data_IF_433483959925
#
_entry.id   IF_433483959925
#
_cell.length_a   1.000
_cell.length_b   1.000
_cell.length_c   1.000
_cell.angle_alpha   90.00
_cell.angle_beta   90.00
_cell.angle_gamma   90.00
#
_symmetry.space_group_name_H-M   'P 1'
#
loop_
_entity.id
_entity.type
_entity.pdbx_description
1 polymer ?
#
# COMPACT_ATOMS: atom_id res chain seq x y z
N UNK A 1 -9.98 -18.27 -4.66
CA UNK A 1 -10.68 -19.52 -4.80
C UNK A 1 -12.27 -19.22 -4.82
N UNK A 2 -13.15 -18.95 -6.33
CA UNK A 2 -14.28 -18.33 -6.07
C UNK A 2 -15.25 -19.50 -6.11
N UNK A 3 -16.07 -19.82 -5.31
CA UNK A 3 -16.96 -21.24 -5.35
C UNK A 3 -18.04 -20.49 -6.47
N UNK A 4 -18.33 -21.54 -7.08
CA UNK A 4 -19.41 -21.24 -8.34
C UNK A 4 -20.36 -23.03 -8.30
N UNK A 5 -20.43 -23.04 -6.94
CA UNK A 5 -21.44 -24.46 -7.15
C UNK A 5 -22.98 -24.24 -7.23
N UNK A 6 -22.97 -23.10 -6.85
CA UNK A 6 -24.86 -22.87 -6.88
C UNK A 6 -25.41 -22.38 -8.59
N UNK A 7 -24.10 -21.89 -9.59
CA UNK A 7 -24.46 -21.65 -10.57
C UNK A 7 -24.15 -22.99 -12.14
N UNK A 8 -25.46 -22.85 -12.67
CA UNK A 8 -25.55 -23.34 -14.47
C UNK A 8 -24.31 -23.15 -15.11
N UNK A 9 -23.93 -24.26 -15.76
CA UNK A 9 -22.91 -24.22 -16.39
C UNK A 9 -22.68 -23.55 -17.37
N UNK A 10 -24.15 -22.75 -18.33
CA UNK A 10 -23.43 -21.15 -18.64
C UNK A 10 -23.08 -20.34 -18.75
N UNK A 11 -24.15 -20.18 -17.26
CA UNK A 11 -23.42 -19.01 -16.22
C UNK A 11 -22.12 -19.33 -15.52
N UNK A 12 -21.72 -20.05 -15.07
CA UNK A 12 -20.20 -20.17 -15.20
C UNK A 12 -19.23 -19.78 -16.49
N UNK A 13 -19.76 -20.04 -17.30
CA UNK A 13 -18.73 -20.05 -18.47
C UNK A 13 -18.67 -17.86 -18.66
N UNK A 14 -19.92 -17.32 -18.14
CA UNK A 14 -19.62 -16.16 -18.46
C UNK A 14 -19.11 -15.19 -17.47
N UNK A 15 -19.34 -15.68 -16.36
CA UNK A 15 -18.97 -15.27 -15.08
C UNK A 15 -16.96 -15.40 -14.67
N UNK A 16 -16.81 -16.82 -15.14
CA UNK A 16 -15.25 -17.24 -15.25
C UNK A 16 -14.77 -15.76 -16.95
N UNK A 17 -15.35 -16.12 -17.89
CA UNK A 17 -14.95 -14.91 -19.02
C UNK A 17 -14.99 -13.40 -18.39
N UNK A 18 -15.99 -12.89 -17.41
CA UNK A 18 -15.96 -11.50 -16.97
C UNK A 18 -14.83 -11.34 -15.86
N UNK A 19 -14.72 -12.26 -15.27
CA UNK A 19 -13.58 -12.26 -14.00
C UNK A 19 -12.13 -12.13 -14.79
N UNK A 20 -11.68 -13.03 -15.67
CA UNK A 20 -11.08 -12.82 -16.66
C UNK A 20 -10.39 -11.87 -17.34
N UNK A 21 -11.50 -11.08 -18.12
CA UNK A 21 -11.44 -9.28 -18.74
C UNK A 21 -11.13 -8.80 -17.96
N UNK A 22 -11.55 -8.50 -16.66
CA UNK A 22 -11.94 -7.89 -15.20
C UNK A 22 -10.50 -7.87 -14.73
N UNK A 23 -9.65 -9.37 -14.90
CA UNK A 23 -8.71 -9.86 -13.99
C UNK A 23 -8.06 -8.47 -13.69
N UNK A 24 -6.90 -7.73 -14.20
CA UNK A 24 -6.30 -6.39 -14.07
C UNK A 24 -6.62 -5.48 -13.14
N UNK A 25 -8.07 -5.52 -12.78
CA UNK A 25 -8.97 -4.49 -12.30
C UNK A 25 -8.76 -5.29 -10.65
N UNK A 26 -8.48 -6.14 -10.67
CA UNK A 26 -8.50 -6.83 -9.07
C UNK A 26 -7.07 -7.05 -8.48
N UNK A 27 -6.76 -6.57 -7.55
CA UNK A 27 -5.41 -6.96 -7.00
C UNK A 27 -5.52 -7.85 -6.82
N UNK A 28 -3.93 -8.33 -7.60
CA UNK A 28 -3.80 -9.99 -7.11
C UNK A 28 -3.01 -9.90 -6.01
N UNK A 29 -2.36 -9.07 -5.27
CA UNK A 29 -1.90 -9.45 -3.68
C UNK A 29 -1.93 -8.62 -3.13
N UNK A 30 -1.69 -8.92 -1.37
CA UNK A 30 -1.76 -7.56 -0.46
C UNK A 30 -0.74 -6.46 -1.40
N UNK A 31 0.07 -6.90 -1.73
CA UNK A 31 1.01 -5.52 -2.55
C UNK A 31 0.79 -5.05 -3.35
N UNK A 32 -0.41 -5.32 -4.34
CA UNK A 32 -0.66 -4.78 -5.83
C UNK A 32 -1.52 -3.26 -5.47
N UNK A 33 -0.58 -2.46 -5.71
CA UNK A 33 -0.83 -1.38 -5.61
C UNK A 33 -0.84 -0.41 -7.40
N UNK A 34 -2.10 -0.54 -7.58
CA UNK A 34 -2.48 0.15 -8.92
C UNK A 34 -2.18 1.60 -9.39
N UNK A 35 -1.12 1.52 -10.35
CA UNK A 35 -0.61 3.29 -11.22
C UNK A 35 -1.35 3.52 -12.32
N UNK A 36 -1.12 5.18 -12.37
CA UNK A 36 -2.32 5.51 -13.64
C UNK A 36 -1.18 6.68 -13.52
N UNK A 37 -0.45 6.54 -14.57
CA UNK A 37 0.92 7.05 -15.36
C UNK A 37 0.72 8.49 -15.21
N UNK A 38 -0.33 8.93 -16.05
CA UNK A 38 -1.14 9.89 -16.70
C UNK A 38 -1.72 10.64 -15.78
N UNK A 39 -1.77 10.82 -14.24
CA UNK A 39 -2.55 11.26 -13.63
C UNK A 39 -1.44 11.69 -12.55
N UNK A 40 -1.29 12.97 -12.37
CA UNK A 40 -0.28 13.54 -11.85
C UNK A 40 -0.79 14.81 -10.91
N UNK A 41 -1.25 14.51 -9.31
CA UNK A 41 -1.71 15.41 -8.58
C UNK A 41 -0.86 16.69 -8.06
N UNK A 42 -1.58 18.27 -8.35
CA UNK A 42 -0.99 19.14 -7.99
C UNK A 42 -1.75 19.54 -6.26
N UNK A 43 -1.04 19.51 -5.29
CA UNK A 43 -1.61 20.26 -4.16
C UNK A 43 -1.17 21.43 -3.94
N UNK A 44 -2.56 22.57 -4.35
CA UNK A 44 -2.09 23.73 -4.28
C UNK A 44 -1.90 24.57 -2.61
N UNK A 45 -1.11 25.18 -1.86
CA UNK A 45 -0.64 25.42 -0.45
C UNK A 45 -1.44 27.14 -0.09
N UNK A 46 -1.91 26.87 0.91
CA UNK A 46 -2.26 28.32 1.01
C UNK A 46 -0.89 29.06 1.62
N UNK A 47 -0.17 28.46 2.16
CA UNK A 47 0.97 29.30 2.90
C UNK A 47 2.04 28.33 2.61
N UNK A 48 3.20 29.33 1.94
CA UNK A 48 4.69 28.34 1.75
C UNK A 48 5.76 28.04 2.51
N UNK A 49 5.41 28.81 4.19
CA UNK A 49 6.57 28.50 4.85
C UNK A 49 5.98 26.82 5.42
N UNK A 50 7.43 26.24 5.64
CA UNK A 50 7.73 25.10 5.00
C UNK A 50 7.38 24.86 6.73
N UNK A 51 6.91 23.45 7.25
CA UNK A 51 6.82 22.72 8.19
C UNK A 51 7.87 21.63 8.35
N UNK A 52 8.69 22.02 9.41
CA UNK A 52 10.04 20.93 9.70
C UNK A 52 9.97 20.50 11.21
N UNK A 53 9.05 19.71 11.35
CA UNK A 53 9.25 18.94 12.33
C UNK A 53 10.67 18.05 12.69
N UNK A 54 10.70 18.06 14.08
CA UNK A 54 11.97 16.81 14.39
C UNK A 54 11.68 15.81 14.34
N UNK A 55 12.25 14.83 13.57
CA UNK A 55 12.79 12.86 13.47
C UNK A 55 12.40 12.53 15.09
N UNK A 56 11.07 11.41 14.93
CA UNK A 56 10.80 11.00 16.60
C UNK A 56 11.88 9.93 16.24
N UNK A 57 12.55 9.51 17.47
CA UNK A 57 12.98 7.89 17.36
C UNK A 57 12.23 7.08 17.21
N UNK A 58 12.77 5.72 16.52
CA UNK A 58 12.05 4.51 16.48
C UNK A 58 12.95 3.77 17.34
N UNK A 59 11.99 3.42 18.42
CA UNK A 59 12.70 2.66 19.84
C UNK A 59 13.58 1.37 18.89
N UNK A 60 14.54 1.39 19.66
CA UNK A 60 15.28 0.47 19.58
C UNK A 60 15.31 -1.12 20.01
N UNK A 61 15.44 -2.17 20.30
CA UNK A 61 15.91 -2.98 18.78
C UNK A 61 14.90 -3.87 17.94
N UNK A 62 13.72 -3.57 18.92
CA UNK A 62 12.42 -4.47 17.89
C UNK A 62 12.20 -3.96 16.98
N UNK A 63 11.58 -3.22 16.81
CA UNK A 63 10.81 -2.90 15.73
C UNK A 63 11.64 -2.20 14.58
N UNK A 64 13.09 -1.62 14.64
CA UNK A 64 14.09 -1.46 13.45
C UNK A 64 14.23 -1.97 12.82
N UNK A 65 14.47 -3.05 12.67
CA UNK A 65 14.80 -4.46 11.35
C UNK A 65 13.09 -4.23 10.99
N UNK A 66 12.04 -4.73 11.31
CA UNK A 66 10.38 -4.69 10.26
C UNK A 66 10.68 -2.94 10.00
N UNK A 67 10.14 -2.10 10.44
CA UNK A 67 10.30 -0.88 9.55
C UNK A 67 11.29 -0.63 8.67
N UNK A 68 12.42 -1.17 8.48
CA UNK A 68 13.66 -0.50 7.85
C UNK A 68 13.38 -2.03 6.52
N UNK A 69 13.29 -3.19 6.76
CA UNK A 69 12.73 -3.88 5.61
C UNK A 69 11.41 -3.11 4.95
N UNK A 70 10.02 -3.12 5.86
CA UNK A 70 9.46 -2.12 4.87
C UNK A 70 9.69 -1.13 4.33
N UNK A 71 10.59 -0.08 4.71
CA UNK A 71 10.43 1.11 3.90
C UNK A 71 11.85 0.65 2.83
N UNK A 72 12.89 -0.58 2.65
CA UNK A 72 13.37 -0.68 1.83
C UNK A 72 12.41 -1.13 0.25
N UNK A 73 11.33 -1.89 1.24
CA UNK A 73 10.17 -2.90 0.03
C UNK A 73 9.65 -1.28 -0.53
N UNK A 74 9.11 -0.33 0.46
CA UNK A 74 8.69 1.04 -0.42
C UNK A 74 9.37 1.69 -1.48
N UNK A 75 11.20 1.78 -1.06
CA UNK A 75 11.87 2.46 -2.29
C UNK A 75 12.04 1.23 -3.35
N UNK A 76 12.06 -0.26 -3.30
CA UNK A 76 12.02 -1.07 -4.11
C UNK A 76 11.36 -1.28 -5.20
N UNK A 77 10.00 -0.86 -4.35
CA UNK A 77 8.53 -0.76 -5.46
C UNK A 77 8.22 0.20 -6.01
N UNK A 78 9.01 1.30 -5.95
CA UNK A 78 9.32 2.78 -6.43
C UNK A 78 7.95 3.70 -5.84
N UNK A 79 7.50 3.44 -4.58
CA UNK A 79 6.24 3.86 -4.03
C UNK A 79 6.54 5.02 -3.05
N UNK A 80 7.84 5.24 -2.88
CA UNK A 80 8.73 6.11 -2.34
C UNK A 80 10.12 6.29 -2.56
N UNK A 81 10.69 7.30 -2.82
CA UNK A 81 11.94 7.86 -3.34
C UNK A 81 12.42 8.64 -2.31
N UNK A 82 14.18 8.25 -2.04
CA UNK A 82 15.09 9.39 -1.73
C UNK A 82 14.62 10.86 -2.47
N UNK A 83 14.63 12.19 -1.52
CA UNK A 83 14.26 13.42 -2.30
C UNK A 83 15.05 14.07 -0.75
N UNK A 84 15.24 15.53 -1.00
CA UNK A 84 15.59 16.70 -0.34
C UNK A 84 14.57 17.97 -0.52
N UNK A 85 14.02 17.68 0.82
CA UNK A 85 13.16 18.79 0.96
C UNK A 85 13.01 20.03 1.96
N UNK A 86 12.45 20.70 2.23
CA UNK A 86 12.25 21.88 3.12
C UNK A 86 11.16 21.79 4.07
N UNK A 87 10.21 20.87 3.40
CA UNK A 87 8.94 19.99 4.37
C UNK A 87 9.68 18.39 5.35
N UNK A 88 9.46 18.31 6.17
CA UNK A 88 9.36 17.34 7.38
C UNK A 88 8.60 16.98 8.09
N UNK A 89 8.10 15.31 7.89
CA UNK A 89 7.17 14.89 9.30
C UNK A 89 7.92 14.01 9.87
N UNK A 90 7.54 13.57 11.14
CA UNK A 90 7.77 12.82 11.76
C UNK A 90 7.10 11.37 11.38
N UNK A 91 7.85 10.16 11.47
CA UNK A 91 6.87 9.25 11.35
C UNK A 91 6.49 8.35 12.51
N UNK A 92 5.37 7.80 12.33
CA UNK A 92 5.05 7.50 14.19
C UNK A 92 4.31 5.81 13.42
N UNK A 93 5.13 5.26 14.56
CA UNK A 93 4.91 3.75 14.71
C UNK A 93 3.58 3.45 15.08
N UNK A 94 2.39 2.53 14.91
CA UNK A 94 1.52 1.99 15.48
C UNK A 94 1.54 0.65 15.41
N UNK A 95 1.20 -0.02 16.64
CA UNK A 95 1.26 -1.49 16.56
C UNK A 95 -0.22 -2.28 16.65
N UNK A 96 -0.66 -2.77 16.20
CA UNK A 96 -2.04 -3.42 15.80
C UNK A 96 -2.36 -4.07 16.80
N UNK A 97 -3.92 -4.61 17.19
CA UNK A 97 -3.70 -5.23 17.80
C UNK A 97 -3.01 -7.09 17.63
N UNK A 98 -2.41 -7.69 18.58
CA UNK A 98 -2.06 -9.16 17.83
C UNK A 98 -3.19 -9.59 17.42
N UNK A 99 -2.67 -10.29 16.26
CA UNK A 99 -3.76 -11.34 15.76
C UNK A 99 -3.71 -12.40 16.45
N UNK A 100 -4.98 -13.01 17.59
CA UNK A 100 -4.90 -14.03 18.21
C UNK A 100 -4.98 -14.94 17.07
N UNK A 101 -3.68 -16.14 16.85
CA UNK A 101 -3.51 -17.32 16.07
C UNK A 101 -4.73 -18.12 16.46
N UNK A 102 -5.63 -18.11 16.24
CA UNK A 102 -6.42 -19.26 16.07
C UNK A 102 -6.12 -20.54 15.43
N UNK A 103 -5.43 -21.61 15.91
CA UNK A 103 -5.00 -22.60 15.71
C UNK A 103 -6.32 -23.39 15.13
#
# INVERSE_FOLDING_TARGET
NIDLKGLAPEQRSVVLRMLAQEADAFSQNDDDIGCIPDLKVTTKLNDETPVQKNYMAVPRPLVFPEVKSYVEDLVNKNYIRISTSPYSSPVVLRFGPASTIEN
#
